data_IF_566629477555
#
_entry.id   IF_566629477555
#
_cell.length_a   1.000
_cell.length_b   1.000
_cell.length_c   1.000
_cell.angle_alpha   90.00
_cell.angle_beta   90.00
_cell.angle_gamma   90.00
#
_symmetry.space_group_name_H-M   'P 1'
#
loop_
_entity.id
_entity.type
_entity.pdbx_description
1 polymer ?
#
# COMPACT_ATOMS: atom_id res chain seq x y z
N UNK A 1 0.49 -13.09 -1.17
CA UNK A 1 0.23 -11.93 -2.36
C UNK A 1 1.33 -10.68 -2.06
N UNK A 2 2.00 -10.21 -2.76
CA UNK A 2 3.22 -9.93 -2.09
C UNK A 2 2.58 -8.16 -2.00
N UNK A 3 1.66 -7.91 -2.84
CA UNK A 3 0.93 -6.29 -2.36
C UNK A 3 0.70 -6.15 -0.95
N UNK A 4 -0.32 -7.67 -0.20
CA UNK A 4 -0.56 -7.04 1.04
C UNK A 4 0.65 -7.44 1.73
N UNK A 5 1.84 -8.26 1.67
CA UNK A 5 2.86 -8.59 2.52
C UNK A 5 3.83 -7.28 2.68
N UNK A 6 3.90 -6.20 1.42
CA UNK A 6 4.30 -5.15 1.43
C UNK A 6 3.59 -4.10 2.38
N UNK A 7 1.96 -3.83 2.23
CA UNK A 7 0.85 -3.36 3.30
C UNK A 7 0.90 -3.49 4.52
N UNK A 8 1.39 -4.77 4.47
CA UNK A 8 0.82 -5.36 5.92
C UNK A 8 2.18 -5.11 6.94
N UNK A 9 3.38 -4.91 6.21
CA UNK A 9 4.75 -4.50 7.05
C UNK A 9 5.45 -2.88 6.96
N UNK A 10 4.93 -2.54 5.75
CA UNK A 10 4.70 -1.04 6.17
C UNK A 10 3.86 -0.65 7.26
N UNK A 11 2.89 -0.77 7.40
CA UNK A 11 2.26 -0.33 8.79
C UNK A 11 2.39 -1.19 9.95
N UNK A 12 2.56 -2.29 10.30
CA UNK A 12 3.32 -3.07 11.43
C UNK A 12 4.47 -2.84 11.53
N UNK A 13 5.24 -2.40 11.28
CA UNK A 13 6.83 -1.96 11.66
C UNK A 13 7.45 -0.68 11.42
N UNK A 14 6.73 0.05 11.73
CA UNK A 14 6.68 1.71 11.97
C UNK A 14 8.09 1.81 11.89
N UNK A 15 8.74 2.84 11.45
CA UNK A 15 10.43 3.29 11.46
C UNK A 15 11.52 2.16 10.55
N UNK A 16 10.52 1.42 10.63
CA UNK A 16 12.05 0.01 9.59
C UNK A 16 11.93 0.48 8.57
N UNK A 17 11.12 1.00 7.32
CA UNK A 17 11.22 0.68 6.18
C UNK A 17 10.45 2.52 5.82
N UNK A 18 11.40 3.24 4.77
CA UNK A 18 11.56 4.35 4.68
C UNK A 18 10.27 4.73 2.90
N UNK A 19 10.18 3.11 2.69
CA UNK A 19 9.35 3.44 1.07
C UNK A 19 8.81 1.64 1.50
N UNK A 20 7.22 1.52 0.75
CA UNK A 20 6.32 0.86 0.56
C UNK A 20 5.33 1.14 -1.05
N UNK A 21 5.57 -0.03 -1.64
CA UNK A 21 4.92 0.07 -2.66
C UNK A 21 4.07 -1.41 -2.93
N UNK A 22 2.33 -1.07 -3.45
CA UNK A 22 1.61 -2.23 -3.01
C UNK A 22 1.01 -2.62 -4.21
N UNK A 23 1.31 -3.58 -5.71
CA UNK A 23 0.33 -3.90 -6.83
C UNK A 23 -0.47 -4.47 -6.56
N UNK A 24 -1.66 -4.13 -6.41
CA UNK A 24 -2.86 -5.32 -6.91
C UNK A 24 -2.50 -6.01 -5.43
N UNK A 25 -3.16 -5.25 -4.08
CA UNK A 25 -3.03 -5.74 -2.75
C UNK A 25 -4.43 -6.27 -2.60
N UNK A 26 -4.16 -7.37 -1.49
CA UNK A 26 -5.38 -8.19 -0.92
C UNK A 26 -5.25 -7.54 0.67
N UNK A 27 -5.93 -6.19 0.02
CA UNK A 27 -6.05 -5.29 1.25
C UNK A 27 -7.62 -5.72 1.67
N UNK A 28 -8.22 -5.88 3.01
CA UNK A 28 -9.13 -5.68 3.50
C UNK A 28 -10.41 -6.81 2.51
N UNK A 29 -9.70 -7.88 2.32
CA UNK A 29 -10.14 -9.27 1.96
C UNK A 29 -10.83 -10.10 3.55
N UNK A 30 -11.81 -10.08 3.78
CA UNK A 30 -12.14 -10.89 5.31
C UNK A 30 -11.76 -12.16 5.13
N UNK A 31 -11.25 -12.37 6.48
CA UNK A 31 -10.53 -13.60 6.68
C UNK A 31 -9.21 -13.84 6.32
N UNK A 32 -8.37 -12.30 6.42
CA UNK A 32 -7.06 -12.74 6.44
C UNK A 32 -6.86 -12.52 8.11
N UNK A 33 -5.90 -13.27 8.28
CA UNK A 33 -5.52 -13.97 10.11
C UNK A 33 -4.84 -12.44 10.34
N UNK A 34 -4.54 -11.40 9.58
CA UNK A 34 -4.21 -10.29 10.75
C UNK A 34 -4.78 -8.91 9.72
N UNK A 35 -6.07 -8.10 10.09
CA UNK A 35 -6.42 -7.17 9.60
C UNK A 35 -5.58 -5.71 9.73
N UNK A 36 -5.13 -5.41 8.59
CA UNK A 36 -4.04 -4.15 8.57
C UNK A 36 -4.66 -3.16 8.91
N UNK A 37 -6.26 -2.95 9.02
CA UNK A 37 -7.05 -1.55 9.32
C UNK A 37 -6.90 -1.72 10.93
N UNK A 38 -6.70 -2.58 11.66
CA UNK A 38 -6.88 -2.98 13.12
C UNK A 38 -5.50 -2.93 13.55
N UNK A 39 -4.62 -3.29 12.85
CA UNK A 39 -2.70 -2.95 12.93
C UNK A 39 -2.58 -1.03 12.65
N UNK A 40 -2.82 -0.63 11.75
CA UNK A 40 -3.17 0.93 12.10
C UNK A 40 -3.30 1.96 12.63
N UNK A 41 -4.90 1.26 13.26
CA UNK A 41 -5.81 1.91 14.28
C UNK A 41 -4.82 1.57 15.72
N UNK A 42 -3.82 0.58 16.15
CA UNK A 42 -3.52 0.35 16.78
C UNK A 42 -2.26 1.28 17.13
N UNK A 43 -1.44 1.11 16.20
CA UNK A 43 -0.03 1.88 15.83
C UNK A 43 -0.23 3.27 16.23
N UNK A 44 -1.08 3.97 15.57
CA UNK A 44 -1.72 5.62 15.50
C UNK A 44 -1.99 5.80 16.67
N UNK A 45 -1.73 5.47 17.62
CA UNK A 45 -1.32 5.56 19.56
C UNK A 45 -0.10 5.94 19.66
N UNK A 46 0.98 5.51 18.95
CA UNK A 46 2.15 5.87 19.71
C UNK A 46 2.82 7.11 19.34
N UNK A 47 3.40 7.83 20.01
CA UNK A 47 4.12 9.44 20.12
C UNK A 47 4.34 9.42 19.24
N UNK A 48 5.73 8.09 18.67
CA UNK A 48 7.04 8.41 17.84
C UNK A 48 6.34 7.54 16.44
N UNK A 49 5.31 7.82 16.28
CA UNK A 49 4.78 6.99 15.07
C UNK A 49 5.66 7.44 13.59
N UNK A 50 6.21 6.99 12.83
CA UNK A 50 6.39 7.57 11.46
C UNK A 50 5.88 6.47 10.41
N UNK A 51 5.34 6.60 9.58
CA UNK A 51 5.19 5.61 8.55
C UNK A 51 6.20 5.81 7.50
N UNK A 52 6.24 5.15 6.29
CA UNK A 52 6.91 4.85 5.31
C UNK A 52 5.94 5.81 4.18
N UNK A 53 6.84 6.47 3.24
CA UNK A 53 6.34 6.60 1.88
C UNK A 53 5.64 5.81 1.49
N UNK A 54 4.36 5.58 1.34
CA UNK A 54 3.50 4.25 0.68
C UNK A 54 2.65 4.91 -0.56
N UNK A 55 3.04 4.35 -0.99
CA UNK A 55 2.01 3.62 -2.62
C UNK A 55 1.00 2.31 -2.93
N UNK A 56 0.10 2.57 -3.83
CA UNK A 56 -0.99 1.70 -3.86
C UNK A 56 -1.16 1.70 -5.46
N UNK A 57 -1.42 0.50 -5.97
CA UNK A 57 -1.59 0.74 -7.57
C UNK A 57 -2.55 -0.45 -7.85
N UNK A 58 -2.75 -0.45 -8.56
CA UNK A 58 -4.29 -1.49 -8.73
C UNK A 58 -5.01 -1.20 -10.14
N UNK A 59 -5.12 -2.44 -11.00
CA UNK A 59 -5.75 -3.25 -12.13
C UNK A 59 -6.93 -2.14 -12.46
N UNK A 60 -7.60 -1.53 -13.77
CA UNK A 60 -9.20 -0.81 -13.92
C UNK A 60 -9.83 -2.23 -13.71
N UNK A 61 -9.59 -3.32 -13.91
CA UNK A 61 -10.25 -4.19 -14.18
C UNK A 61 -9.71 -5.50 -13.42
N UNK A 62 -8.97 -5.28 -11.72
CA UNK A 62 -8.54 -6.31 -11.18
C UNK A 62 -9.76 -6.39 -10.50
N UNK A 63 -10.10 -7.90 -9.73
CA UNK A 63 -11.44 -7.65 -8.90
C UNK A 63 -11.20 -7.36 -7.59
N UNK A 64 -9.92 -6.70 -7.16
CA UNK A 64 -9.28 -6.37 -5.84
C UNK A 64 -9.15 -4.68 -6.11
N UNK A 65 -9.68 -4.06 -7.22
CA UNK A 65 -10.15 -2.42 -7.21
C UNK A 65 -10.94 -1.95 -6.06
N UNK A 66 -12.15 -2.37 -5.56
CA UNK A 66 -12.70 -1.82 -4.70
C UNK A 66 -12.65 -2.10 -3.43
N UNK A 67 -11.63 -2.87 -3.15
CA UNK A 67 -10.91 -3.01 -1.99
C UNK A 67 -9.65 -2.23 -1.71
N UNK A 68 -9.10 -2.22 -2.84
CA UNK A 68 -7.99 -0.98 -2.72
C UNK A 68 -8.42 0.34 -2.63
N UNK A 69 -9.46 0.57 -3.87
CA UNK A 69 -9.69 1.98 -2.96
C UNK A 69 -10.74 2.01 -1.73
N UNK A 70 -11.60 1.17 -1.44
CA UNK A 70 -11.76 1.29 0.68
C UNK A 70 -10.91 1.53 1.42
N UNK A 71 -9.82 0.84 1.06
CA UNK A 71 -8.70 0.78 1.70
C UNK A 71 -7.67 2.64 1.88
N UNK A 72 -7.72 2.83 0.37
CA UNK A 72 -7.37 4.09 0.09
C UNK A 72 -8.29 5.54 1.29
N UNK A 73 -9.52 5.58 0.90
CA UNK A 73 -10.20 6.06 1.53
C UNK A 73 -10.21 5.96 3.10
N UNK A 74 -9.75 5.02 4.15
CA UNK A 74 -9.50 4.59 4.81
C UNK A 74 -8.35 4.79 5.82
N UNK A 75 -7.17 4.93 5.58
CA UNK A 75 -5.71 5.71 4.91
C UNK A 75 -6.51 7.44 5.66
N UNK A 76 -6.80 7.99 4.21
CA UNK A 76 -7.37 9.42 4.35
C UNK A 76 -7.93 9.41 5.79
N UNK A 77 -9.15 8.89 5.78
CA UNK A 77 -9.44 8.97 7.31
C UNK A 77 -8.91 8.91 8.68
N UNK A 78 -7.58 8.26 8.31
CA UNK A 78 -6.97 8.26 9.61
C UNK A 78 -5.87 8.96 9.33
N UNK A 79 -5.89 9.83 8.61
CA UNK A 79 -4.96 11.38 7.80
C UNK A 79 -3.29 10.71 7.83
N UNK A 80 -2.93 9.33 7.25
CA UNK A 80 -1.90 8.87 6.38
C UNK A 80 -2.14 9.18 5.21
N UNK A 81 -0.86 9.86 4.76
CA UNK A 81 -0.06 10.13 3.47
C UNK A 81 0.06 8.55 2.78
N UNK A 82 -0.53 8.84 1.78
CA UNK A 82 -0.24 8.02 0.80
C UNK A 82 -0.47 8.14 -1.05
N UNK A 83 -0.08 7.36 -1.98
CA UNK A 83 -0.70 7.70 -3.17
C UNK A 83 -1.55 6.26 -3.51
N UNK A 84 -2.44 6.67 -4.30
CA UNK A 84 -3.18 5.53 -4.85
C UNK A 84 -3.23 5.97 -6.24
N UNK A 85 -3.10 5.22 -7.04
CA UNK A 85 -2.77 5.07 -8.38
C UNK A 85 -3.89 3.91 -9.11
N UNK A 86 -4.46 4.10 -10.34
CA UNK A 86 -4.96 2.84 -10.94
C UNK A 86 -4.82 2.88 -12.69
N UNK A 87 -4.65 1.83 -12.80
CA UNK A 87 -4.15 1.59 -14.36
C UNK A 87 -4.74 0.73 -15.37
N UNK A 88 -5.00 0.94 -16.16
CA UNK A 88 -5.91 -0.13 -17.23
C UNK A 88 -4.59 -1.59 -17.40
N UNK A 89 -5.51 -2.33 -16.64
CA UNK A 89 -4.76 -4.09 -16.62
C UNK A 89 -5.94 -4.83 -15.58
N UNK A 90 -5.52 -6.22 -15.18
CA UNK A 90 -6.33 -7.00 -14.40
C UNK A 90 -5.37 -7.71 -13.29
N UNK A 91 -6.03 -8.61 -12.61
CA UNK A 91 -4.47 -8.74 -11.56
C UNK A 91 -3.95 -10.59 -12.03
N UNK A 92 -3.01 -9.41 -12.65
CA UNK A 92 -2.13 -10.32 -13.59
C UNK A 92 -0.47 -10.09 -13.65
N UNK A 93 0.21 -10.73 -14.37
CA UNK A 93 1.54 -10.90 -14.57
C UNK A 93 1.88 -9.79 -15.54
N UNK A 94 1.00 -8.96 -16.48
CA UNK A 94 1.47 -8.20 -17.29
C UNK A 94 1.20 -6.77 -16.36
N UNK A 95 0.30 -6.61 -15.82
CA UNK A 95 -0.15 -5.93 -15.27
C UNK A 95 1.09 -5.16 -13.74
N UNK A 96 1.34 -5.91 -13.70
CA UNK A 96 2.45 -6.20 -12.16
C UNK A 96 3.63 -6.17 -12.76
N UNK A 97 4.26 -6.32 -13.79
CA UNK A 97 5.32 -6.20 -14.50
C UNK A 97 5.97 -5.40 -14.79
N UNK A 98 4.96 -4.35 -15.92
CA UNK A 98 4.61 -3.34 -16.27
C UNK A 98 4.56 -1.79 -15.33
N UNK A 99 4.28 -2.13 -14.13
CA UNK A 99 3.92 -1.55 -13.00
C UNK A 99 5.89 -1.64 -12.12
N UNK A 100 6.37 -2.03 -12.61
CA UNK A 100 8.05 -2.22 -11.76
C UNK A 100 9.00 -1.28 -12.41
N UNK A 101 8.91 -0.95 -13.09
CA UNK A 101 9.44 1.24 -13.79
C UNK A 101 8.85 1.72 -13.10
N UNK A 102 7.90 2.01 -12.71
CA UNK A 102 7.22 3.06 -11.40
C UNK A 102 7.34 2.99 -10.08
N UNK A 103 7.50 1.40 -10.15
CA UNK A 103 8.05 1.07 -8.22
C UNK A 103 9.38 1.70 -8.30
N UNK A 104 10.36 1.51 -9.25
CA UNK A 104 11.76 1.88 -9.49
C UNK A 104 11.81 3.37 -8.95
N UNK A 105 10.98 4.16 -10.05
CA UNK A 105 11.35 5.23 -9.97
C UNK A 105 10.47 6.21 -8.82
N UNK A 106 9.28 6.05 -8.13
CA UNK A 106 8.99 6.12 -6.76
C UNK A 106 9.80 6.03 -5.60
N UNK A 107 10.91 4.82 -5.48
CA UNK A 107 11.71 4.35 -5.03
C UNK A 107 12.99 5.43 -4.89
N UNK A 108 13.35 5.84 -6.27
CA UNK A 108 14.52 7.02 -6.16
C UNK A 108 13.90 8.44 -6.27
N UNK A 109 12.72 8.65 -6.19
CA UNK A 109 12.20 10.17 -5.49
C UNK A 109 12.46 10.00 -4.49
N UNK A 110 11.63 8.90 -3.72
CA UNK A 110 11.46 9.05 -2.16
C UNK A 110 13.05 9.23 -1.23
N UNK A 111 14.04 8.26 -2.10
CA UNK A 111 15.35 8.48 -1.69
C UNK A 111 16.19 9.80 -1.90
N UNK A 112 15.92 10.48 -2.73
CA UNK A 112 16.47 11.67 -2.96
C UNK A 112 16.11 12.94 -2.61
N UNK A 113 14.92 12.83 -1.87
CA UNK A 113 14.11 13.80 -0.89
C UNK A 113 14.91 13.95 0.38
N UNK A 114 15.82 13.15 0.68
CA UNK A 114 16.01 12.99 1.98
C UNK A 114 18.03 13.32 2.09
#
# INVERSE_FOLDING_TARGET
MGGYGATYHAFKYTGKYAFSYSLSGAVGIGGSTHDIRSIIIERSTDEAISWPEYFMDCGTHDYLLSNNEAFSVFLEEQNITHTFTTRLGAHDWVFWTTGLPDVIKKFYEVRTNI
#
